data_IF_424785927739
#
_entry.id   IF_424785927739
#
_cell.length_a   1.000
_cell.length_b   1.000
_cell.length_c   1.000
_cell.angle_alpha   90.00
_cell.angle_beta   90.00
_cell.angle_gamma   90.00
#
_symmetry.space_group_name_H-M   'P 1'
#
loop_
_entity.id
_entity.type
_entity.pdbx_description
1 polymer ?
#
# COMPACT_ATOMS: atom_id res chain seq x y z
N UNK A 1 61.83 -1.45 22.84
CA UNK A 1 60.94 -1.04 22.79
C UNK A 1 60.24 -0.71 21.50
N UNK A 2 59.42 -1.07 21.03
CA UNK A 2 58.18 -1.11 20.16
C UNK A 2 57.05 -1.97 20.24
N UNK A 3 55.89 -1.83 21.00
CA UNK A 3 55.19 -2.10 21.47
C UNK A 3 53.82 -2.95 20.34
N UNK A 4 53.43 -4.22 20.24
CA UNK A 4 52.70 -4.72 19.45
C UNK A 4 51.46 -4.29 20.12
N UNK A 5 50.66 -3.36 19.85
CA UNK A 5 49.57 -3.43 20.21
C UNK A 5 48.04 -4.45 19.77
N UNK A 6 48.17 -5.26 20.41
CA UNK A 6 47.21 -6.55 20.00
C UNK A 6 45.65 -5.74 20.15
N UNK A 7 44.83 -5.76 18.53
CA UNK A 7 43.67 -5.60 18.78
C UNK A 7 42.99 -6.60 19.57
N UNK A 8 42.15 -6.31 20.52
CA UNK A 8 41.12 -7.60 21.17
C UNK A 8 39.67 -7.10 20.74
N UNK A 9 39.76 -8.60 19.34
CA UNK A 9 38.21 -8.40 19.25
C UNK A 9 37.11 -8.59 20.46
N UNK A 10 36.39 -7.30 20.74
CA UNK A 10 35.47 -8.02 22.00
C UNK A 10 33.65 -8.51 20.87
N UNK A 11 34.10 -10.16 20.48
CA UNK A 11 32.85 -10.54 20.02
C UNK A 11 32.77 -11.06 21.64
N UNK A 12 32.17 -10.21 22.67
CA UNK A 12 31.54 -11.34 23.74
C UNK A 12 30.28 -11.38 23.58
N UNK A 13 30.04 -12.46 22.83
CA UNK A 13 28.82 -13.36 23.29
C UNK A 13 28.47 -14.31 24.57
N UNK A 14 27.99 -13.15 25.66
CA UNK A 14 27.53 -13.97 26.70
C UNK A 14 26.51 -15.00 26.46
N UNK A 15 26.89 -16.35 26.43
CA UNK A 15 26.27 -17.49 26.12
C UNK A 15 24.98 -17.64 27.73
N UNK A 16 23.70 -17.51 27.57
CA UNK A 16 22.29 -17.18 28.23
C UNK A 16 22.28 -18.71 28.35
N UNK A 17 22.47 -19.17 29.64
CA UNK A 17 22.14 -20.58 30.43
C UNK A 17 20.32 -20.89 30.44
N UNK A 18 19.98 -21.63 30.08
CA UNK A 18 18.56 -21.86 29.69
C UNK A 18 18.15 -22.46 30.76
N UNK A 19 17.11 -21.19 31.02
CA UNK A 19 16.48 -21.07 32.15
C UNK A 19 14.87 -21.76 31.51
N UNK A 20 14.53 -22.65 32.63
CA UNK A 20 12.93 -23.28 32.27
C UNK A 20 12.11 -22.43 33.13
N UNK A 21 10.95 -22.27 32.71
CA UNK A 21 9.52 -20.87 33.05
C UNK A 21 9.22 -21.01 34.37
N UNK A 22 8.24 -20.40 34.99
CA UNK A 22 7.20 -19.85 33.99
C UNK A 22 7.02 -17.95 34.42
N UNK A 23 7.10 -17.27 33.76
CA UNK A 23 6.14 -16.06 33.66
C UNK A 23 6.76 -14.97 32.38
N UNK A 24 7.47 -15.47 31.22
CA UNK A 24 8.00 -14.86 30.55
C UNK A 24 7.58 -13.57 29.84
N UNK A 25 8.10 -12.34 30.73
CA UNK A 25 7.85 -11.41 30.27
C UNK A 25 7.74 -11.02 28.72
N UNK A 26 6.80 -10.50 28.12
CA UNK A 26 6.97 -10.29 26.55
C UNK A 26 7.30 -8.63 26.22
N UNK A 27 7.89 -8.24 25.89
CA UNK A 27 7.89 -6.95 25.33
C UNK A 27 7.50 -7.08 24.14
N UNK A 28 6.24 -6.01 23.72
CA UNK A 28 5.75 -5.93 22.40
C UNK A 28 5.86 -4.52 22.18
N UNK A 29 5.36 -3.69 21.04
CA UNK A 29 5.20 -2.52 20.52
C UNK A 29 4.12 -2.08 19.88
N UNK A 30 3.57 -0.66 20.43
CA UNK A 30 2.09 -0.52 20.52
C UNK A 30 1.34 -0.82 21.04
N UNK A 31 0.48 -0.39 21.48
CA UNK A 31 -0.67 -0.05 22.33
C UNK A 31 -1.94 -1.16 22.23
N UNK A 32 -1.89 -2.53 21.01
CA UNK A 32 -2.42 -3.33 20.80
C UNK A 32 -3.89 -3.17 19.80
N UNK A 33 -4.51 -3.85 19.58
CA UNK A 33 -6.34 -3.53 18.60
C UNK A 33 -7.04 -4.40 19.60
N UNK A 34 -7.97 -3.94 19.84
CA UNK A 34 -9.07 -4.46 20.86
C UNK A 34 -9.51 -5.84 19.95
N UNK A 35 -10.13 -6.83 20.89
CA UNK A 35 -10.18 -7.66 20.07
C UNK A 35 -11.73 -8.10 20.15
N UNK A 36 -12.00 -7.85 21.62
CA UNK A 36 -13.98 -7.92 21.83
C UNK A 36 -14.76 -6.94 20.68
N UNK A 37 -15.59 -7.29 20.16
CA UNK A 37 -16.36 -6.59 19.42
C UNK A 37 -16.04 -5.72 17.96
N UNK A 38 -14.65 -6.13 17.41
CA UNK A 38 -14.02 -5.78 16.64
C UNK A 38 -13.63 -6.63 15.22
N UNK A 39 -14.62 -6.24 14.48
CA UNK A 39 -15.30 -6.84 13.16
C UNK A 39 -13.75 -6.65 12.22
N UNK A 40 -12.83 -6.11 12.49
CA UNK A 40 -11.77 -5.33 11.67
C UNK A 40 -10.78 -6.77 11.69
N UNK A 41 -10.74 -7.91 12.79
CA UNK A 41 -9.96 -8.74 13.34
C UNK A 41 -10.56 -9.86 12.01
N UNK A 42 -11.63 -9.91 11.64
CA UNK A 42 -11.86 -11.19 10.38
C UNK A 42 -11.50 -10.65 9.15
N UNK A 43 -11.55 -9.01 9.08
CA UNK A 43 -11.12 -8.51 7.59
C UNK A 43 -9.39 -8.63 7.84
N UNK A 44 -8.76 -8.60 8.70
CA UNK A 44 -7.62 -8.91 8.73
C UNK A 44 -7.47 -10.33 8.47
N UNK A 45 -7.84 -10.92 9.55
CA UNK A 45 -7.47 -12.33 8.67
C UNK A 45 -7.81 -13.06 6.99
N UNK A 46 -9.21 -12.65 6.60
CA UNK A 46 -8.80 -12.27 5.10
C UNK A 46 -7.73 -11.53 4.19
N UNK A 47 -7.25 -10.34 4.96
CA UNK A 47 -6.20 -9.46 3.94
C UNK A 47 -5.32 -10.79 4.50
N UNK A 48 -4.65 -11.11 5.30
CA UNK A 48 -3.55 -11.90 5.70
C UNK A 48 -3.41 -12.82 4.65
N UNK A 49 -4.69 -14.12 4.29
CA UNK A 49 -4.54 -14.90 3.46
C UNK A 49 -4.02 -14.58 2.25
N UNK A 50 -4.95 -13.39 1.70
CA UNK A 50 -4.71 -12.63 0.51
C UNK A 50 -2.93 -12.47 0.10
N UNK A 51 -2.61 -12.00 1.32
CA UNK A 51 -1.55 -11.57 1.55
C UNK A 51 -0.07 -13.18 1.19
N UNK A 52 -0.68 -13.47 1.87
CA UNK A 52 0.50 -14.97 1.87
C UNK A 52 0.48 -15.53 0.63
N UNK A 53 -0.63 -15.87 -0.20
CA UNK A 53 -0.85 -16.57 -1.37
C UNK A 53 0.17 -15.81 -2.88
N UNK A 54 -0.62 -14.38 -2.56
CA UNK A 54 0.32 -13.41 -3.23
C UNK A 54 1.21 -13.41 -3.38
N UNK A 55 1.84 -13.13 -2.23
CA UNK A 55 3.36 -12.97 -1.90
C UNK A 55 4.16 -14.41 -2.51
N UNK A 56 3.53 -15.86 -2.31
CA UNK A 56 4.18 -16.81 -3.13
C UNK A 56 4.60 -16.58 -4.45
N UNK A 57 3.36 -16.17 -4.77
CA UNK A 57 3.88 -16.29 -6.46
C UNK A 57 4.69 -15.44 -6.76
N UNK A 58 4.34 -13.98 -6.02
CA UNK A 58 5.38 -12.84 -6.44
C UNK A 58 7.23 -13.29 -6.23
N UNK A 59 7.11 -14.32 -4.81
CA UNK A 59 8.59 -14.67 -4.72
C UNK A 59 8.89 -15.80 -6.19
N UNK A 60 7.87 -16.41 -6.57
CA UNK A 60 8.58 -17.47 -8.17
C UNK A 60 8.87 -16.61 -8.96
N UNK A 61 7.82 -15.64 -9.09
CA UNK A 61 8.04 -14.19 -10.80
C UNK A 61 9.50 -13.81 -9.78
N UNK A 62 9.83 -13.30 -9.46
CA UNK A 62 11.21 -12.82 -8.52
C UNK A 62 12.19 -13.63 -8.86
N UNK A 63 12.54 -14.88 -8.38
CA UNK A 63 13.31 -15.50 -8.59
C UNK A 63 13.54 -15.91 -10.15
N UNK A 64 12.67 -16.44 -11.09
CA UNK A 64 12.58 -16.35 -12.18
C UNK A 64 12.82 -14.96 -13.28
N UNK A 65 12.69 -13.97 -12.72
CA UNK A 65 13.18 -12.60 -12.75
C UNK A 65 14.93 -12.67 -12.68
N UNK A 66 15.21 -13.10 -11.47
CA UNK A 66 16.72 -13.04 -11.36
C UNK A 66 16.79 -12.10 -9.76
N UNK A 67 15.66 -11.59 -9.50
CA UNK A 67 15.08 -10.29 -8.50
C UNK A 67 15.89 -10.50 -6.85
N UNK A 68 16.59 -10.84 -6.60
CA UNK A 68 16.93 -11.43 -5.22
C UNK A 68 16.49 -10.43 -4.40
N UNK A 69 17.19 -9.00 -5.07
CA UNK A 69 16.29 -7.67 -3.87
C UNK A 69 15.45 -7.58 -3.61
N UNK A 70 13.86 -8.28 -4.27
CA UNK A 70 12.23 -8.59 -3.88
C UNK A 70 12.15 -9.48 -3.00
N UNK A 71 13.25 -10.19 -3.09
CA UNK A 71 12.67 -11.65 -2.42
C UNK A 71 12.42 -11.91 -1.22
N UNK A 72 13.28 -10.87 -0.41
CA UNK A 72 13.58 -10.64 0.99
C UNK A 72 12.29 -9.88 1.58
N UNK A 73 11.37 -9.26 0.87
CA UNK A 73 10.55 -8.17 0.68
C UNK A 73 9.26 -9.13 0.61
N UNK A 74 9.17 -9.95 0.06
CA UNK A 74 7.75 -11.00 -0.21
C UNK A 74 7.92 -12.04 1.11
N UNK A 75 9.23 -12.28 1.29
CA UNK A 75 9.07 -13.53 2.28
C UNK A 75 8.76 -12.42 3.75
N UNK A 76 9.41 -11.00 3.74
CA UNK A 76 8.82 -10.32 5.01
C UNK A 76 7.04 -9.79 4.83
N UNK A 77 6.83 -10.18 3.86
CA UNK A 77 5.58 -9.59 3.95
C UNK A 77 4.43 -10.86 4.07
N UNK A 78 5.37 -12.14 3.55
CA UNK A 78 4.46 -13.30 3.69
C UNK A 78 4.39 -13.67 5.46
N UNK A 79 5.59 -13.38 5.89
CA UNK A 79 5.60 -13.64 7.71
C UNK A 79 5.01 -11.94 8.20
N UNK A 80 4.45 -11.89 7.95
CA UNK A 80 3.63 -10.16 8.40
C UNK A 80 2.60 -10.72 9.18
N UNK A 81 2.10 -10.57 10.82
CA UNK A 81 1.48 -11.39 11.22
C UNK A 81 1.48 -12.85 11.59
N UNK A 82 2.66 -13.50 11.55
CA UNK A 82 2.66 -15.15 11.34
C UNK A 82 2.19 -15.51 13.26
N UNK A 83 2.84 -14.63 13.81
CA UNK A 83 2.63 -14.79 15.32
C UNK A 83 2.03 -13.50 15.96
N UNK A 84 0.92 -13.93 16.88
CA UNK A 84 0.24 -12.72 17.31
C UNK A 84 0.37 -13.00 18.93
N UNK A 85 0.41 -12.33 19.83
CA UNK A 85 0.27 -12.35 21.24
C UNK A 85 -1.26 -11.62 21.87
N UNK A 86 -2.15 -12.35 22.70
CA UNK A 86 -3.07 -11.67 23.28
C UNK A 86 -3.28 -11.63 24.90
N UNK A 87 -3.36 -10.79 24.78
CA UNK A 87 -3.25 -9.35 26.76
C UNK A 87 -4.38 -8.75 27.11
N UNK A 88 -4.61 -8.98 28.52
CA UNK A 88 -5.76 -7.87 28.69
C UNK A 88 -6.87 -7.35 27.26
N UNK A 89 -7.44 -8.31 26.88
CA UNK A 89 -8.38 -7.98 25.72
C UNK A 89 -8.00 -7.48 24.25
N UNK A 90 -6.73 -7.42 24.26
CA UNK A 90 -5.89 -6.84 23.70
C UNK A 90 -4.73 -7.29 22.70
N UNK A 91 -4.88 -7.31 21.13
CA UNK A 91 -4.28 -8.15 20.56
C UNK A 91 -2.83 -7.22 19.82
N UNK A 92 -1.45 -8.28 20.12
CA UNK A 92 0.00 -7.11 19.32
C UNK A 92 0.47 -8.48 18.80
N UNK A 93 1.06 -7.53 17.29
CA UNK A 93 1.99 -8.15 16.59
C UNK A 93 3.06 -7.29 15.93
N UNK A 94 3.95 -7.59 14.84
CA UNK A 94 4.82 -7.15 13.99
C UNK A 94 4.13 -6.96 12.85
N UNK A 95 4.31 -5.89 12.19
CA UNK A 95 3.69 -5.57 10.88
C UNK A 95 5.39 -5.53 9.67
N UNK A 96 4.99 -5.87 8.73
CA UNK A 96 6.06 -5.39 7.91
C UNK A 96 6.30 -4.47 7.38
N UNK A 97 5.28 -3.85 7.65
CA UNK A 97 5.04 -2.41 6.64
C UNK A 97 5.52 -2.38 4.96
N UNK A 98 5.65 -3.04 4.91
CA UNK A 98 5.44 -3.57 3.05
C UNK A 98 4.33 -2.77 2.42
N UNK A 99 4.54 -2.16 1.09
CA UNK A 99 3.41 -1.64 -0.09
C UNK A 99 2.45 -2.52 -0.87
N UNK A 100 3.11 -3.71 -0.53
CA UNK A 100 2.54 -5.04 -1.06
C UNK A 100 1.82 -6.23 -0.13
N UNK A 101 1.98 -5.69 0.65
CA UNK A 101 1.14 -6.46 2.52
C UNK A 101 -0.58 -5.86 2.23
N UNK A 102 -1.31 -6.49 2.04
CA UNK A 102 -2.95 -6.45 1.97
C UNK A 102 -2.92 -5.72 3.62
N UNK A 103 -2.56 -6.33 4.74
CA UNK A 103 -2.89 -5.84 5.86
C UNK A 103 -2.01 -4.65 6.48
N UNK A 104 -0.82 -4.29 5.88
CA UNK A 104 -0.32 -3.18 6.54
C UNK A 104 -0.54 -1.53 5.41
N UNK A 105 -1.41 -2.16 4.24
CA UNK A 105 -1.73 -1.14 3.42
C UNK A 105 -3.40 -0.91 4.08
N UNK A 106 -3.99 -1.69 4.54
CA UNK A 106 -5.29 -1.18 4.76
C UNK A 106 -5.16 -0.32 6.02
N UNK A 107 -4.12 -0.96 6.62
CA UNK A 107 -3.66 -0.20 8.33
C UNK A 107 -2.88 1.83 7.44
N UNK A 108 -1.88 1.61 6.92
CA UNK A 108 -1.37 2.65 6.65
C UNK A 108 -2.35 3.58 5.65
N UNK A 109 -3.61 2.94 4.90
CA UNK A 109 -4.92 3.72 4.27
C UNK A 109 -5.73 4.43 5.59
N UNK A 110 -6.08 3.80 6.35
CA UNK A 110 -6.65 4.56 7.56
C UNK A 110 -5.38 5.49 8.39
N UNK A 111 -4.84 5.28 8.36
CA UNK A 111 -3.34 6.21 8.77
C UNK A 111 -3.62 7.43 7.98
N UNK A 112 -3.84 7.64 6.59
CA UNK A 112 -3.39 8.73 6.13
C UNK A 112 -5.17 9.34 6.03
N UNK A 113 -5.81 8.37 5.52
CA UNK A 113 -7.28 9.46 6.21
C UNK A 113 -7.56 9.77 7.40
N UNK A 114 -7.15 9.28 8.52
CA UNK A 114 -7.63 10.48 9.61
C UNK A 114 -6.54 11.49 9.66
N UNK A 115 -5.24 11.37 9.11
CA UNK A 115 -4.32 12.51 9.10
C UNK A 115 -4.47 13.57 8.02
N UNK A 116 -5.52 13.00 6.80
CA UNK A 116 -5.61 14.52 5.86
C UNK A 116 -7.04 14.79 6.05
N UNK A 117 -7.87 14.03 6.59
CA UNK A 117 -9.37 14.24 6.72
C UNK A 117 -9.38 15.54 7.62
N UNK A 118 -8.91 15.71 9.01
CA UNK A 118 -9.33 17.18 8.97
C UNK A 118 -9.43 18.22 8.25
N UNK A 119 -7.84 18.72 7.30
CA UNK A 119 -7.90 19.42 6.79
C UNK A 119 -9.03 19.38 5.41
N UNK A 120 -9.02 18.66 4.67
CA UNK A 120 -9.65 18.43 3.58
C UNK A 120 -11.08 18.63 4.03
N UNK A 121 -11.61 18.62 4.57
CA UNK A 121 -13.14 18.44 5.40
C UNK A 121 -12.85 19.99 5.45
N UNK A 122 -12.33 20.91 5.28
CA UNK A 122 -12.34 22.36 5.23
C UNK A 122 -12.62 22.60 3.52
N UNK A 123 -12.48 21.95 2.89
CA UNK A 123 -12.30 22.23 1.42
C UNK A 123 -14.36 22.21 1.16
N UNK A 124 -15.19 22.79 1.22
CA UNK A 124 -16.07 22.90 1.20
C UNK A 124 -16.57 22.51 -0.51
N UNK A 125 -15.67 23.01 -1.52
CA UNK A 125 -15.94 22.21 -2.71
C UNK A 125 -15.05 21.69 -3.47
N UNK A 126 -14.80 20.93 -2.77
CA UNK A 126 -13.18 20.12 -2.84
C UNK A 126 -13.74 19.03 -4.38
N UNK A 127 -12.75 18.84 -5.17
CA UNK A 127 -12.45 18.50 -6.77
C UNK A 127 -12.20 17.06 -6.88
N UNK A 128 -12.47 15.89 -7.21
CA UNK A 128 -11.64 15.06 -7.51
C UNK A 128 -11.07 15.23 -8.94
N UNK A 129 -9.87 15.01 -9.38
CA UNK A 129 -8.94 14.58 -10.62
C UNK A 129 -7.97 13.55 -10.86
N UNK A 130 -8.77 12.68 -11.74
CA UNK A 130 -7.36 11.58 -12.59
C UNK A 130 -6.58 12.44 -13.68
N UNK A 131 -5.47 12.23 -13.33
CA UNK A 131 -4.81 12.83 -14.02
C UNK A 131 -3.92 11.32 -15.08
N UNK A 132 -4.12 11.34 -16.39
CA UNK A 132 -3.51 10.25 -17.00
C UNK A 132 -2.51 10.31 -18.00
N UNK A 133 -1.89 9.17 -18.80
CA UNK A 133 -1.39 9.39 -19.87
C UNK A 133 -1.58 8.24 -20.62
N UNK A 134 -0.88 8.22 -21.76
CA UNK A 134 -1.54 7.13 -22.37
C UNK A 134 -0.97 5.65 -21.89
N UNK A 135 -1.49 4.71 -21.93
CA UNK A 135 -1.34 3.58 -22.05
C UNK A 135 0.07 3.10 -22.20
N UNK A 136 0.86 2.09 -22.03
CA UNK A 136 2.09 1.63 -22.14
C UNK A 136 2.50 0.48 -22.16
N UNK A 137 3.21 -0.47 -22.64
CA UNK A 137 3.58 -1.91 -22.45
C UNK A 137 4.70 -2.06 -21.10
N UNK A 138 4.94 -2.84 -20.84
CA UNK A 138 5.82 -3.24 -19.29
C UNK A 138 7.32 -2.34 -19.36
N UNK A 139 7.85 -2.46 -20.60
CA UNK A 139 9.31 -2.03 -20.69
C UNK A 139 9.50 -0.78 -20.55
N UNK A 140 8.15 0.07 -20.61
CA UNK A 140 8.12 1.49 -20.39
C UNK A 140 7.61 1.88 -19.59
N UNK A 141 6.82 0.93 -18.48
CA UNK A 141 6.19 1.49 -17.19
C UNK A 141 7.43 1.99 -16.22
N UNK A 142 8.13 1.95 -16.31
CA UNK A 142 8.87 2.55 -15.33
C UNK A 142 9.39 3.96 -15.61
N UNK A 143 9.71 3.94 -17.09
CA UNK A 143 9.75 5.56 -17.68
C UNK A 143 8.78 6.23 -17.44
N UNK A 144 7.72 5.90 -18.33
CA UNK A 144 6.45 6.89 -17.90
C UNK A 144 6.10 7.09 -16.66
N UNK A 145 5.99 6.43 -15.38
CA UNK A 145 6.10 6.84 -14.09
C UNK A 145 6.58 7.95 -13.21
N UNK A 146 8.41 7.51 -14.49
CA UNK A 146 9.13 8.76 -13.72
C UNK A 146 8.70 9.94 -14.30
N UNK A 147 8.40 9.79 -15.41
CA UNK A 147 8.00 11.05 -16.40
C UNK A 147 6.82 11.76 -15.74
N UNK A 148 5.81 10.95 -15.16
CA UNK A 148 4.82 11.57 -14.83
C UNK A 148 4.93 12.06 -13.13
N UNK A 149 5.84 11.88 -12.19
CA UNK A 149 6.51 12.71 -11.44
C UNK A 149 7.15 13.65 -11.89
N UNK A 150 7.86 13.39 -12.83
CA UNK A 150 8.72 14.79 -13.18
C UNK A 150 7.79 15.74 -13.75
N UNK A 151 6.82 15.76 -14.50
CA UNK A 151 6.11 16.47 -15.17
C UNK A 151 5.41 17.08 -14.17
N UNK A 152 4.50 16.49 -13.06
CA UNK A 152 3.78 17.07 -11.90
C UNK A 152 4.60 18.05 -11.00
N UNK A 153 6.22 17.46 -10.96
CA UNK A 153 7.03 18.29 -9.94
C UNK A 153 7.29 20.15 -10.66
N UNK A 154 7.35 19.88 -11.79
CA UNK A 154 7.34 20.67 -13.16
C UNK A 154 5.83 21.60 -13.26
N UNK A 155 5.16 20.68 -13.44
CA UNK A 155 3.91 21.77 -13.11
C UNK A 155 3.68 22.88 -11.65
N UNK A 156 4.20 21.73 -10.89
CA UNK A 156 3.65 22.80 -9.37
C UNK A 156 4.78 23.63 -9.06
N UNK A 157 5.94 23.97 -9.15
CA UNK A 157 7.22 24.54 -9.83
C UNK A 157 6.32 25.96 -10.69
N UNK A 158 6.06 25.18 -11.54
CA UNK A 158 5.37 26.76 -12.32
C UNK A 158 4.24 27.26 -11.62
N UNK A 159 3.09 27.12 -11.07
CA UNK A 159 2.36 27.36 -10.75
C UNK A 159 2.45 27.94 -9.59
N UNK A 160 3.91 27.50 -8.26
CA UNK A 160 4.23 27.87 -7.20
C UNK A 160 4.74 29.31 -7.86
N UNK A 161 5.52 29.58 -8.48
CA UNK A 161 6.58 30.42 -9.07
C UNK A 161 5.42 31.76 -9.53
N UNK A 162 4.39 31.63 -10.13
CA UNK A 162 3.48 32.48 -10.60
C UNK A 162 2.34 32.83 -9.83
N UNK A 163 2.32 32.02 -8.53
CA UNK A 163 1.27 32.41 -7.13
C UNK A 163 2.60 33.08 -6.57
N UNK A 164 3.94 33.24 -5.90
CA UNK A 164 4.70 33.75 -5.11
C UNK A 164 4.82 35.26 -5.90
N UNK A 165 4.34 35.47 -7.37
CA UNK A 165 4.46 36.59 -8.34
C UNK A 165 2.54 37.53 -8.35
N UNK A 166 2.00 36.99 -7.19
CA UNK A 166 0.08 37.29 -7.36
C UNK A 166 0.27 37.01 -8.59
N UNK A 167 0.33 35.99 -9.64
CA UNK A 167 -0.03 35.95 -11.39
C UNK A 167 -0.77 34.68 -11.65
N UNK A 168 -0.90 34.19 -10.46
CA UNK A 168 -2.07 33.06 -10.50
C UNK A 168 -1.85 32.02 -9.04
N UNK A 169 -2.81 30.92 -9.22
CA UNK A 169 -3.22 30.54 -8.20
C UNK A 169 -2.72 29.04 -7.84
N UNK A 170 -2.55 29.44 -6.30
CA UNK A 170 -1.90 28.58 -5.46
C UNK A 170 -2.21 26.93 -5.75
N UNK A 171 -1.26 25.91 -6.44
CA UNK A 171 -1.75 24.48 -7.16
C UNK A 171 -1.26 23.90 -5.21
N UNK A 172 -2.74 23.44 -4.60
CA UNK A 172 -2.29 22.70 -3.64
C UNK A 172 -3.66 21.11 -3.58
N UNK A 173 -3.15 20.40 -2.96
CA UNK A 173 -4.07 19.10 -2.79
C UNK A 173 -3.27 18.01 -2.56
N UNK A 174 -4.05 16.90 -1.86
CA UNK A 174 -3.36 15.43 -2.08
C UNK A 174 -3.26 14.49 -3.31
N UNK A 175 -2.43 13.65 -3.44
CA UNK A 175 -2.21 13.23 -4.96
C UNK A 175 -1.55 11.81 -4.59
N UNK A 176 -2.27 10.85 -5.45
CA UNK A 176 -1.63 9.71 -5.21
C UNK A 176 -1.39 8.71 -6.65
N UNK A 177 -0.73 8.08 -6.85
CA UNK A 177 -0.70 7.37 -8.03
C UNK A 177 -0.64 6.07 -8.15
N UNK A 178 -1.64 5.59 -8.63
CA UNK A 178 -2.44 4.09 -9.28
C UNK A 178 -1.40 3.89 -10.81
N UNK A 179 -2.22 2.46 -10.44
CA UNK A 179 -1.61 2.01 -11.86
C UNK A 179 -2.26 0.84 -12.38
N UNK A 180 -3.18 0.90 -13.54
CA UNK A 180 -3.81 -0.46 -13.77
C UNK A 180 -3.55 -1.30 -15.06
N UNK A 181 -3.88 -2.43 -15.32
CA UNK A 181 -3.12 -3.79 -15.94
C UNK A 181 -4.14 -3.89 -16.87
N UNK A 182 -4.34 -3.81 -18.12
CA UNK A 182 -5.46 -4.00 -19.21
C UNK A 182 -5.09 -5.37 -19.77
N UNK A 183 -5.15 -6.93 -19.30
CA UNK A 183 -4.55 -7.99 -19.85
C UNK A 183 -4.91 -8.77 -21.51
N UNK A 184 -6.01 -7.70 -21.74
CA UNK A 184 -6.17 -8.15 -23.32
C UNK A 184 -5.09 -7.58 -24.15
N UNK A 185 -5.48 -6.16 -24.01
CA UNK A 185 -4.11 -5.35 -24.48
C UNK A 185 -2.32 -5.38 -23.84
N UNK A 186 -2.19 -5.94 -23.22
CA UNK A 186 -0.90 -5.83 -22.21
C UNK A 186 -0.24 -4.85 -22.20
N UNK A 187 -1.10 -3.85 -21.91
CA UNK A 187 -0.86 -2.25 -21.20
C UNK A 187 -0.95 -2.06 -19.55
N UNK A 188 -0.22 -1.03 -19.09
CA UNK A 188 -0.50 -0.22 -17.97
C UNK A 188 -0.40 1.11 -18.51
N UNK A 189 -1.79 1.31 -17.36
CA UNK A 189 -1.88 3.21 -17.21
C UNK A 189 -2.08 3.32 -15.97
N UNK A 190 -0.56 3.93 -16.31
CA UNK A 190 -0.49 4.57 -14.58
C UNK A 190 -1.46 5.96 -14.82
N UNK A 191 -1.79 6.71 -13.29
CA UNK A 191 -2.68 7.67 -13.47
C UNK A 191 -2.67 8.02 -11.99
N UNK A 192 -2.30 9.59 -11.77
CA UNK A 192 -2.54 10.14 -10.55
C UNK A 192 -4.08 10.38 -10.29
N UNK A 193 -4.42 10.38 -9.03
CA UNK A 193 -5.44 10.64 -8.30
C UNK A 193 -5.55 11.78 -7.39
N UNK A 194 -6.57 12.86 -7.37
CA UNK A 194 -5.79 14.07 -6.70
C UNK A 194 -6.89 14.28 -6.38
N UNK A 195 -7.20 14.82 -5.14
CA UNK A 195 -8.15 15.79 -4.55
C UNK A 195 -7.27 17.30 -4.25
N UNK A 196 -8.61 18.01 -4.70
CA UNK A 196 -7.90 19.90 -4.65
C UNK A 196 -9.38 20.65 -3.96
N UNK A 197 -8.59 21.73 -4.07
CA UNK A 197 -9.85 22.45 -1.97
C UNK A 197 -11.26 22.65 -3.87
N UNK A 198 -11.13 22.83 -4.99
CA UNK A 198 -11.97 23.83 -6.09
C UNK A 198 -11.47 23.57 -7.66
N UNK A 199 -12.81 23.84 -7.90
CA UNK A 199 -12.89 24.00 -9.52
C UNK A 199 -11.52 24.22 -10.18
N UNK A 200 -11.23 25.71 -9.60
CA UNK A 200 -10.37 26.38 -10.66
C UNK A 200 -8.94 25.62 -10.41
N UNK A 201 -8.48 25.30 -9.31
CA UNK A 201 -7.53 24.58 -9.39
C UNK A 201 -7.48 23.21 -9.95
N UNK A 202 -8.59 22.22 -9.93
CA UNK A 202 -8.88 21.12 -10.83
C UNK A 202 -8.62 21.38 -12.40
N UNK A 203 -9.08 22.77 -13.09
CA UNK A 203 -9.30 23.54 -14.46
C UNK A 203 -7.88 23.52 -14.65
N UNK A 204 -6.84 24.26 -13.52
CA UNK A 204 -5.23 25.01 -13.98
C UNK A 204 -4.66 23.32 -14.05
N UNK A 205 -5.36 22.48 -13.23
CA UNK A 205 -3.93 21.21 -12.68
C UNK A 205 -4.11 20.56 -13.92
N UNK A 206 -5.52 20.44 -14.64
CA UNK A 206 -5.67 19.87 -16.04
C UNK A 206 -5.16 20.17 -17.02
N UNK A 207 -5.64 21.81 -17.36
CA UNK A 207 -4.82 22.70 -18.52
C UNK A 207 -3.18 22.60 -18.39
N UNK A 208 -2.71 22.44 -17.20
CA UNK A 208 -1.21 22.46 -16.98
C UNK A 208 -0.50 21.20 -17.34
N UNK A 209 -1.16 20.12 -17.18
CA UNK A 209 -0.88 18.72 -17.44
C UNK A 209 -1.34 17.86 -18.63
N UNK A 210 -2.04 18.69 -19.44
CA UNK A 210 -1.91 18.58 -21.04
C UNK A 210 -0.93 19.47 -21.55
N UNK A 211 -0.79 21.02 -21.04
CA UNK A 211 0.68 21.39 -21.20
C UNK A 211 1.32 20.90 -21.53
N UNK A 212 1.91 20.39 -20.51
CA UNK A 212 3.03 19.28 -19.83
C UNK A 212 3.71 18.26 -21.14
N UNK A 213 2.69 17.70 -21.18
CA UNK A 213 2.64 16.47 -22.34
C UNK A 213 2.62 16.79 -23.38
N UNK A 214 2.16 18.36 -24.40
CA UNK A 214 1.51 18.28 -25.65
C UNK A 214 3.07 18.03 -26.11
N UNK A 215 3.20 17.47 -27.64
CA UNK A 215 3.65 16.73 -28.18
C UNK A 215 3.02 16.76 -29.98
N UNK A 216 4.01 17.86 -30.71
CA UNK A 216 3.31 17.52 -31.92
C UNK A 216 3.70 16.43 -32.98
N UNK A 217 4.54 15.36 -32.56
CA UNK A 217 4.49 14.01 -32.85
C UNK A 217 3.89 12.79 -32.45
N UNK A 218 3.03 13.20 -31.02
CA UNK A 218 2.78 12.07 -30.43
C UNK A 218 1.62 12.41 -29.46
N UNK A 219 0.28 12.47 -29.37
CA UNK A 219 -0.44 12.50 -28.25
C UNK A 219 -0.32 11.22 -27.10
N UNK A 220 0.25 12.06 -26.21
CA UNK A 220 0.45 11.60 -24.87
C UNK A 220 -0.64 11.66 -23.57
N UNK A 221 -1.62 12.63 -23.95
CA UNK A 221 -2.44 13.02 -23.36
C UNK A 221 -3.60 13.15 -23.84
N UNK A 222 -4.97 13.51 -23.42
CA UNK A 222 -6.21 13.89 -24.40
C UNK A 222 -6.95 14.43 -23.29
N UNK A 223 -7.81 15.92 -23.55
CA UNK A 223 -8.65 16.54 -22.75
C UNK A 223 -9.96 15.67 -22.18
N UNK A 224 -10.14 14.53 -23.22
CA UNK A 224 -11.13 13.36 -22.66
C UNK A 224 -10.46 12.11 -21.52
N UNK A 225 -9.66 12.68 -21.27
CA UNK A 225 -8.93 10.95 -20.73
C UNK A 225 -8.51 12.37 -19.29
N UNK A 226 -9.29 13.21 -19.22
CA UNK A 226 -8.73 13.88 -17.44
C UNK A 226 -10.24 13.55 -17.03
N UNK A 227 -10.38 12.77 -16.20
CA UNK A 227 -11.43 13.11 -15.54
C UNK A 227 -11.40 14.14 -14.31
N UNK A 228 -12.51 14.80 -14.43
CA UNK A 228 -12.78 15.78 -12.92
C UNK A 228 -14.17 16.24 -12.53
N UNK A 229 -14.45 16.10 -11.41
CA UNK A 229 -15.38 16.03 -10.51
C UNK A 229 -15.65 16.63 -9.46
N UNK A 230 -17.05 17.43 -8.68
CA UNK A 230 -17.01 17.41 -7.66
C UNK A 230 -16.85 16.21 -6.20
N UNK A 231 -16.29 16.29 -5.22
CA UNK A 231 -15.88 15.35 -4.23
C UNK A 231 -17.47 15.64 -3.64
N UNK A 232 -18.37 14.54 -3.52
CA UNK A 232 -19.66 15.00 -2.86
C UNK A 232 -19.28 13.66 -1.18
N UNK A 233 -18.65 12.87 -1.54
CA UNK A 233 -18.07 12.05 -0.19
C UNK A 233 -16.84 11.91 0.07
N UNK A 234 -16.15 12.85 0.79
CA UNK A 234 -14.39 13.06 1.28
C UNK A 234 -13.98 11.72 1.79
N UNK A 235 -15.09 11.29 2.27
CA UNK A 235 -14.53 9.61 2.95
C UNK A 235 -14.18 8.55 2.04
N UNK A 236 -15.31 8.26 0.68
CA UNK A 236 -15.46 7.91 -0.45
C UNK A 236 -14.11 8.44 -1.06
N UNK A 237 -14.22 9.37 -1.34
CA UNK A 237 -12.83 9.77 -2.55
C UNK A 237 -11.21 9.43 -1.55
N UNK A 238 -11.47 9.91 -0.73
CA UNK A 238 -9.90 9.93 -0.20
C UNK A 238 -9.56 7.49 0.02
N UNK A 239 -10.75 7.45 0.53
CA UNK A 239 -10.65 5.78 -0.21
C UNK A 239 -10.31 5.11 -1.07
N UNK A 240 -10.99 5.99 -2.33
CA UNK A 240 -10.15 5.87 -3.83
C UNK A 240 -9.31 6.38 -3.98
N UNK A 241 -8.41 7.37 -3.52
CA UNK A 241 -7.30 7.69 -3.93
C UNK A 241 -6.25 6.90 -3.01
N UNK A 242 -6.40 6.27 -2.28
CA UNK A 242 -5.70 5.43 -1.48
C UNK A 242 -5.83 4.13 -1.31
N UNK A 243 -6.60 3.79 -2.76
CA UNK A 243 -6.33 2.32 -3.31
C UNK A 243 -5.24 1.45 -4.00
N UNK A 244 -3.85 1.77 -2.73
CA UNK A 244 -3.01 1.29 -3.09
C UNK A 244 -2.83 -0.29 -2.49
N UNK A 245 -2.38 -1.14 -3.65
CA UNK A 245 -1.73 -2.40 -2.93
C UNK A 245 -3.01 -3.50 -3.11
N UNK A 246 -4.19 -2.94 -2.55
CA UNK A 246 -5.51 -3.84 -2.20
C UNK A 246 -6.26 -3.84 -3.36
N UNK A 247 -6.19 -3.09 -4.08
CA UNK A 247 -7.38 -3.28 -5.71
C UNK A 247 -6.73 -4.35 -6.63
N UNK A 248 -5.28 -4.51 -6.49
CA UNK A 248 -5.00 -5.42 -7.61
C UNK A 248 -4.66 -7.07 -6.96
N UNK A 249 -4.94 -6.98 -5.31
CA UNK A 249 -4.86 -8.04 -4.44
C UNK A 249 -6.75 -8.49 -4.03
N UNK A 250 -7.77 -7.83 -4.51
CA UNK A 250 -8.47 -7.91 -3.97
C UNK A 250 -9.98 -7.55 -4.82
N UNK A 251 -9.74 -7.06 -6.00
CA UNK A 251 -10.86 -6.61 -6.78
C UNK A 251 -10.18 -7.39 -8.02
N UNK A 252 -9.45 -8.68 -8.87
CA UNK A 252 -10.38 -8.95 -10.19
C UNK A 252 -11.17 -8.02 -10.22
N UNK A 253 -11.85 -7.88 -11.72
CA UNK A 253 -12.80 -7.41 -12.61
C UNK A 253 -14.61 -7.92 -12.15
N UNK A 254 -14.84 -8.09 -10.80
CA UNK A 254 -15.52 -8.88 -10.65
C UNK A 254 -16.54 -8.08 -10.70
N UNK A 255 -17.07 -6.24 -10.84
CA UNK A 255 -17.11 -5.10 -11.00
C UNK A 255 -17.89 -4.69 -12.01
N UNK A 256 -17.00 -5.37 -13.46
CA UNK A 256 -17.82 -4.71 -14.87
C UNK A 256 -18.42 -5.57 -15.04
N UNK A 257 -19.69 -5.81 -14.37
CA UNK A 257 -21.07 -5.62 -15.31
C UNK A 257 -21.85 -7.38 -15.68
N UNK A 258 -22.64 -7.38 -15.90
CA UNK A 258 -23.30 -9.21 -15.74
C UNK A 258 -22.81 -9.08 -17.37
N UNK A 259 -22.56 -10.81 -17.15
CA UNK A 259 -22.43 -11.56 -18.17
C UNK A 259 -20.61 -11.77 -19.08
N UNK A 260 -19.49 -11.46 -18.04
CA UNK A 260 -18.19 -11.79 -17.88
C UNK A 260 -18.04 -13.00 -18.51
N UNK A 261 -17.90 -13.96 -19.53
CA UNK A 261 -17.98 -15.22 -19.30
C UNK A 261 -15.84 -15.68 -18.44
N UNK A 262 -15.50 -14.73 -18.57
CA UNK A 262 -14.15 -14.32 -18.49
C UNK A 262 -14.07 -14.85 -16.69
N UNK A 263 -13.22 -16.03 -16.05
CA UNK A 263 -13.35 -15.97 -14.54
C UNK A 263 -11.89 -14.57 -14.33
N UNK A 264 -12.48 -14.80 -13.36
CA UNK A 264 -11.50 -13.45 -12.43
C UNK A 264 -10.55 -13.54 -12.33
N UNK A 265 -9.55 -13.00 -13.05
CA UNK A 265 -8.01 -13.46 -12.89
C UNK A 265 -7.07 -12.60 -12.28
N UNK A 266 -6.27 -13.05 -11.21
CA UNK A 266 -5.24 -11.88 -10.81
C UNK A 266 -3.81 -12.22 -11.64
N UNK A 267 -3.09 -11.10 -12.07
CA UNK A 267 -2.18 -11.24 -13.33
C UNK A 267 -0.47 -10.35 -12.34
N UNK A 268 -0.29 -11.62 -11.28
CA UNK A 268 0.74 -11.74 -10.61
C UNK A 268 2.24 -10.91 -11.07
N UNK A 269 2.79 -11.52 -12.41
CA UNK A 269 3.43 -10.89 -13.44
C UNK A 269 3.23 -9.40 -13.72
N UNK A 270 2.25 -8.97 -14.01
CA UNK A 270 2.20 -7.69 -14.35
C UNK A 270 1.71 -6.96 -13.16
N UNK A 271 1.67 -7.08 -11.84
CA UNK A 271 1.48 -7.05 -10.66
C UNK A 271 2.73 -6.68 -10.23
N UNK A 272 4.27 -7.50 -10.48
CA UNK A 272 5.11 -7.64 -9.98
C UNK A 272 5.95 -6.32 -10.96
N UNK A 273 5.41 -5.92 -12.07
CA UNK A 273 6.04 -4.79 -13.13
C UNK A 273 5.42 -3.86 -12.55
N UNK A 274 4.53 -3.65 -11.95
CA UNK A 274 3.92 -2.40 -11.41
C UNK A 274 4.83 -1.95 -10.22
N UNK A 275 4.90 -2.52 -8.87
CA UNK A 275 5.50 -2.97 -7.96
C UNK A 275 7.19 -2.18 -8.41
N UNK A 276 7.61 -3.10 -9.02
CA UNK A 276 9.04 -2.44 -9.65
C UNK A 276 9.05 -1.40 -10.55
N UNK A 277 7.92 -0.88 -11.13
CA UNK A 277 8.37 0.61 -11.57
C UNK A 277 7.81 1.57 -9.98
N UNK A 278 6.98 1.14 -9.19
CA UNK A 278 6.70 2.17 -8.42
C UNK A 278 7.83 2.41 -7.23
N UNK A 279 8.90 1.50 -7.27
CA UNK A 279 10.12 1.29 -5.92
C UNK A 279 10.54 2.37 -6.12
N UNK A 280 11.24 3.00 -4.54
CA UNK A 280 11.62 4.27 -4.34
C UNK A 280 10.99 5.69 -4.60
N UNK A 281 9.62 5.65 -5.20
CA UNK A 281 8.70 6.42 -5.41
C UNK A 281 7.69 6.55 -4.27
N UNK A 282 7.50 8.20 -3.58
CA UNK A 282 6.74 8.32 -3.19
C UNK A 282 4.89 8.80 -3.54
N UNK A 283 4.09 7.21 -3.19
CA UNK A 283 2.97 7.28 -4.23
C UNK A 283 2.45 8.30 -3.83
N UNK A 284 1.76 8.43 -2.63
CA UNK A 284 1.08 9.14 -1.69
C UNK A 284 1.36 10.75 -1.18
N UNK A 285 1.50 11.50 -1.86
CA UNK A 285 1.81 12.74 -1.26
C UNK A 285 0.71 13.55 -1.29
N UNK A 286 1.30 15.14 -0.17
CA UNK A 286 0.46 16.09 -0.37
C UNK A 286 1.23 17.33 -1.10
N UNK A 287 0.98 18.39 -1.65
CA UNK A 287 1.50 19.42 -2.28
C UNK A 287 0.46 20.77 -2.09
N UNK A 288 1.43 21.82 -1.94
CA UNK A 288 0.96 23.05 -1.89
C UNK A 288 0.74 23.45 -0.69
N UNK A 289 0.29 22.63 0.46
CA UNK A 289 0.00 22.86 1.89
C UNK A 289 0.80 22.12 2.76
N UNK A 290 1.53 22.73 4.12
CA UNK A 290 1.29 21.91 5.13
C UNK A 290 0.23 21.36 5.98
N UNK A 291 0.48 20.05 7.15
CA UNK A 291 -0.26 19.82 7.65
C UNK A 291 0.29 20.14 8.79
N UNK A 292 -1.05 20.66 10.04
CA UNK A 292 -1.02 21.02 11.24
C UNK A 292 0.83 20.23 12.36
N UNK A 293 1.88 21.07 12.63
CA UNK A 293 2.93 20.18 13.57
C UNK A 293 1.85 19.39 14.80
N UNK A 294 1.55 17.90 14.22
CA UNK A 294 1.66 16.97 15.30
C UNK A 294 2.88 16.66 16.27
N UNK A 295 2.49 16.15 17.38
CA UNK A 295 3.32 16.10 18.14
C UNK A 295 4.12 14.72 17.97
N UNK A 296 5.52 14.82 17.53
CA UNK A 296 5.80 13.22 17.54
C UNK A 296 5.84 12.33 18.16
N UNK A 297 4.71 11.13 17.25
CA UNK A 297 4.18 10.10 17.83
C UNK A 297 5.45 8.75 18.65
N UNK A 298 5.76 9.04 19.77
CA UNK A 298 6.76 7.92 20.02
C UNK A 298 6.44 6.73 20.32
N UNK A 299 7.14 5.64 19.65
CA UNK A 299 6.63 3.79 19.44
C UNK A 299 6.45 3.49 20.97
N UNK A 300 5.56 2.94 21.37
CA UNK A 300 5.19 3.13 22.62
C UNK A 300 5.59 1.21 22.51
N UNK A 301 6.01 1.22 23.92
CA UNK A 301 6.82 -0.34 24.02
C UNK A 301 5.55 -0.74 25.29
N UNK A 302 4.97 -2.15 25.31
CA UNK A 302 4.28 -2.51 26.25
C UNK A 302 4.41 -3.91 26.76
N UNK A 303 4.99 -4.29 28.05
CA UNK A 303 5.15 -5.20 28.52
C UNK A 303 3.84 -6.15 29.11
N UNK A 304 4.21 -7.18 28.65
CA UNK A 304 2.73 -8.48 28.91
C UNK A 304 3.36 -9.40 29.45
N UNK A 305 2.73 -10.03 30.72
CA UNK A 305 2.90 -10.70 31.72
C UNK A 305 1.96 -11.60 31.86
N UNK A 306 0.85 -11.79 31.29
CA UNK A 306 -0.43 -12.97 31.43
C UNK A 306 -0.91 -12.83 29.53
N UNK A 307 -0.11 -13.32 28.54
CA UNK A 307 -0.58 -13.34 26.98
C UNK A 307 -0.51 -14.80 26.80
N UNK A 308 -1.68 -14.81 26.03
CA UNK A 308 -1.69 -16.35 24.60
C UNK A 308 -0.91 -15.54 23.70
N UNK A 309 -0.07 -17.28 23.16
CA UNK A 309 0.26 -17.05 22.08
C UNK A 309 -0.18 -17.87 20.58
N UNK A 310 -0.51 -17.12 19.42
CA UNK A 310 -1.23 -17.67 18.29
C UNK A 310 -0.48 -17.65 17.11
N UNK A 311 -0.62 -18.33 16.62
CA UNK A 311 0.60 -18.75 15.34
C UNK A 311 -0.74 -19.22 14.23
N UNK A 312 -0.48 -17.98 12.78
CA UNK A 312 -1.37 -18.51 11.69
C UNK A 312 -1.57 -19.50 11.37
N UNK A 313 -2.28 -20.17 10.89
CA UNK A 313 -2.27 -21.65 10.45
C UNK A 313 -2.71 -21.36 9.22
N UNK A 314 -1.73 -21.52 7.65
CA UNK A 314 -2.72 -21.53 6.07
C UNK A 314 -3.79 -22.37 5.83
N UNK A 315 -3.79 -23.40 6.41
CA UNK A 315 -5.13 -24.60 6.87
C UNK A 315 -6.52 -23.87 7.18
N UNK A 316 -5.95 -23.50 8.53
CA UNK A 316 -7.48 -23.26 9.25
C UNK A 316 -7.57 -21.61 8.88
N UNK A 317 -6.92 -20.68 7.92
CA UNK A 317 -6.76 -19.15 7.38
C UNK A 317 -6.96 -18.53 8.75
N UNK A 318 -6.46 -18.67 9.96
CA UNK A 318 -6.84 -17.57 10.94
C UNK A 318 -5.54 -18.27 11.77
N UNK A 319 -5.44 -17.68 13.12
CA UNK A 319 -4.21 -18.02 13.89
C UNK A 319 -4.66 -18.83 14.75
N UNK A 320 -4.12 -19.78 15.10
CA UNK A 320 -4.86 -20.78 16.04
C UNK A 320 -3.18 -20.78 17.16
N UNK A 321 -4.31 -20.83 18.39
CA UNK A 321 -3.44 -20.98 20.02
C UNK A 321 -3.14 -22.37 20.12
N UNK A 322 -1.85 -23.06 20.04
CA UNK A 322 -1.33 -24.42 19.85
C UNK A 322 -1.57 -25.21 21.40
N UNK A 323 -1.74 -24.77 22.35
CA UNK A 323 -2.13 -25.34 23.48
C UNK A 323 -3.82 -25.55 23.56
N UNK A 324 -4.69 -25.02 22.98
CA UNK A 324 -6.10 -24.88 23.16
C UNK A 324 -6.85 -25.59 21.85
N UNK A 325 -6.13 -25.32 20.60
CA UNK A 325 -5.97 -25.36 19.19
C UNK A 325 -7.53 -24.54 18.92
N UNK A 326 -7.81 -23.32 19.41
CA UNK A 326 -9.03 -22.74 19.45
C UNK A 326 -8.35 -21.15 18.02
N UNK A 327 -9.30 -20.98 17.55
CA UNK A 327 -8.96 -19.87 16.07
C UNK A 327 -9.42 -18.80 16.99
N UNK A 328 -8.17 -17.43 16.84
CA UNK A 328 -8.26 -16.03 17.16
C UNK A 328 -9.67 -15.09 16.83
N UNK A 329 -9.86 -15.77 15.40
CA UNK A 329 -11.25 -14.82 14.81
C UNK A 329 -12.20 -15.59 14.15
N UNK A 330 -11.88 -16.50 14.32
CA UNK A 330 -13.21 -17.78 13.74
C UNK A 330 -13.07 -17.02 11.99
N UNK A 331 -12.52 -17.08 11.42
CA UNK A 331 -12.53 -16.67 9.67
C UNK A 331 -12.69 -17.56 9.33
N UNK A 332 -13.86 -17.50 8.14
CA UNK A 332 -13.93 -19.01 6.92
C UNK A 332 -13.55 -18.53 6.28
N UNK A 333 -13.00 -18.73 5.30
CA UNK A 333 -12.08 -18.53 4.01
C UNK A 333 -13.60 -18.99 3.08
N UNK A 334 -14.22 -17.86 2.37
CA UNK A 334 -15.49 -17.80 1.34
C UNK A 334 -14.85 -18.72 0.00
N UNK A 335 -15.95 -19.71 -0.73
CA UNK A 335 -15.52 -20.65 -1.64
C UNK A 335 -14.57 -20.12 -2.89
N UNK A 336 -15.44 -18.70 -3.29
CA UNK A 336 -15.29 -17.76 -4.17
C UNK A 336 -14.00 -16.98 -3.50
N UNK A 337 -13.53 -16.88 -2.74
CA UNK A 337 -11.68 -16.39 -2.75
C UNK A 337 -11.14 -17.82 -2.48
N UNK A 338 -11.06 -18.76 -2.30
CA UNK A 338 -10.30 -19.98 -2.21
C UNK A 338 -10.28 -20.23 -4.27
N UNK A 339 -11.13 -20.67 -4.96
CA UNK A 339 -11.26 -20.88 -5.95
C UNK A 339 -10.46 -19.66 -7.07
N UNK A 340 -10.38 -18.30 -6.75
CA UNK A 340 -9.66 -17.16 -6.85
C UNK A 340 -8.14 -17.58 -6.46
N UNK A 341 -7.75 -17.60 -5.10
CA UNK A 341 -6.60 -17.64 -5.31
C UNK A 341 -5.73 -19.00 -5.36
N UNK A 342 -6.38 -20.24 -5.89
CA UNK A 342 -5.90 -21.77 -6.01
C UNK A 342 -5.71 -21.46 -7.70
N UNK A 343 -6.60 -21.36 -8.16
CA UNK A 343 -6.78 -21.39 -9.62
C UNK A 343 -6.84 -19.85 -10.69
N UNK A 344 -7.19 -19.17 -10.42
CA UNK A 344 -7.19 -17.99 -11.00
C UNK A 344 -5.79 -16.95 -11.00
N UNK A 345 -4.89 -17.52 -10.59
CA UNK A 345 -3.69 -16.78 -10.29
C UNK A 345 -2.42 -17.03 -11.62
N UNK A 346 -2.56 -15.71 -12.89
CA UNK A 346 -2.19 -16.18 -13.83
C UNK A 346 -0.34 -15.17 -13.54
N UNK A 347 0.67 -16.58 -13.68
CA UNK A 347 1.76 -16.32 -13.45
C UNK A 347 2.39 -15.67 -14.95
N UNK A 348 1.90 -15.97 -16.19
CA UNK A 348 2.58 -16.18 -17.28
C UNK A 348 2.19 -14.40 -17.83
N UNK A 349 0.87 -14.09 -18.05
CA UNK A 349 0.47 -12.81 -18.48
C UNK A 349 1.26 -11.72 -18.13
N UNK A 350 2.29 -10.82 -18.89
CA UNK A 350 3.31 -9.24 -18.74
C UNK A 350 3.21 -8.52 -19.08
#
# INVERSE_FOLDING_TARGET
MKDYSTRLDTLAQSGTSKFTNPSAELVVSGNGTDIVGNPALTKRAKRKVISQRMNLALIDIAKSKGRNERIKGYWNTYHCLKTVFTSNGKMYSSYCKNRFCTVCCAIRKAEIINKYHPVLNTWNEAYFVTLTVKSCNAKNLYKWITGMFRAFELIHWRCKKRYQRSTGIKLMGVKSLECNFNPINKTYNPHFHIIVPNEAIANLLKAEWLKQWKSDKTLFTSAKAQHSRKVEDLEHDLIEIIKYGSKIFTEPDLKKKGNSSIPPTIYVKALDNILTAMKGKRIFDRFGFNLPKESASKTTFTWLSNYEKWSFSEKHTDWINKATGEGLTGYKKPSELAFLLNNCINSDLQ
#
